data_IF_843432619206
#
_entry.id   IF_843432619206
#
_cell.length_a   1.000
_cell.length_b   1.000
_cell.length_c   1.000
_cell.angle_alpha   90.00
_cell.angle_beta   90.00
_cell.angle_gamma   90.00
#
_symmetry.space_group_name_H-M   'P 1'
#
loop_
_entity.id
_entity.type
_entity.pdbx_description
1 polymer ?
#
# COMPACT_ATOMS: atom_id res chain seq x y z
N UNK A 1 -0.67 23.48 -42.28
CA UNK A 1 -1.83 23.73 -41.69
C UNK A 1 -2.82 23.73 -40.67
N UNK A 2 -2.87 24.72 -39.67
CA UNK A 2 -2.84 26.23 -39.41
C UNK A 2 -2.06 26.51 -38.54
N UNK A 3 -1.61 27.76 -38.32
CA UNK A 3 -0.77 28.25 -37.23
C UNK A 3 -1.75 29.34 -36.03
N UNK A 4 -1.44 29.99 -35.24
CA UNK A 4 -1.52 31.16 -34.35
C UNK A 4 -2.80 30.79 -33.08
N UNK A 5 -2.44 31.50 -32.19
CA UNK A 5 -1.60 32.28 -31.17
C UNK A 5 -2.55 32.86 -30.20
N UNK A 6 -0.92 33.92 -29.25
CA UNK A 6 -1.05 34.36 -27.86
C UNK A 6 -1.92 33.97 -27.39
N UNK A 7 -1.36 34.33 -25.90
CA UNK A 7 -0.94 35.63 -25.14
C UNK A 7 -1.43 37.25 -24.86
N UNK A 8 -1.65 37.04 -23.58
CA UNK A 8 -1.15 37.43 -22.23
C UNK A 8 -2.46 37.56 -21.41
N UNK A 9 -2.13 38.69 -20.63
CA UNK A 9 -2.23 37.85 -18.76
C UNK A 9 -3.09 39.21 -18.17
N UNK A 10 -3.93 38.65 -16.59
CA UNK A 10 -4.59 39.59 -16.05
C UNK A 10 -3.91 39.38 -14.33
N UNK A 11 -3.50 40.41 -14.22
CA UNK A 11 -3.10 41.63 -12.86
C UNK A 11 -3.70 40.53 -11.43
N UNK A 12 -2.83 41.71 -10.40
CA UNK A 12 -2.21 41.51 -9.20
C UNK A 12 -2.83 42.55 -8.83
N UNK A 13 -4.29 42.21 -7.61
CA UNK A 13 -4.43 43.21 -6.79
C UNK A 13 -3.35 43.47 -5.16
N UNK A 14 -3.13 44.59 -5.35
CA UNK A 14 -1.80 45.06 -4.36
C UNK A 14 -3.20 45.78 -2.88
N UNK A 15 -2.49 45.41 -1.88
CA UNK A 15 -3.32 46.03 -0.84
C UNK A 15 -2.05 45.98 0.64
N UNK A 16 -1.48 47.01 0.17
CA UNK A 16 -0.95 48.25 1.42
C UNK A 16 -1.56 47.62 2.80
N UNK A 17 -0.22 47.38 3.72
CA UNK A 17 0.00 46.99 5.12
C UNK A 17 0.05 48.69 5.65
N UNK A 18 -0.71 49.14 6.91
CA UNK A 18 -0.57 50.77 7.19
C UNK A 18 1.12 49.99 8.11
N UNK A 19 1.74 51.09 8.09
CA UNK A 19 2.72 51.42 8.98
C UNK A 19 2.21 51.56 10.40
N UNK A 20 2.84 50.76 11.80
CA UNK A 20 3.26 51.19 12.86
C UNK A 20 4.09 51.65 13.50
N UNK A 21 4.21 52.82 13.99
CA UNK A 21 5.00 53.96 14.25
C UNK A 21 5.73 53.61 15.59
N UNK A 22 7.35 53.04 15.29
CA UNK A 22 7.84 53.37 16.40
C UNK A 22 8.41 54.73 17.25
N UNK A 23 7.94 54.53 18.62
CA UNK A 23 8.51 55.77 19.50
C UNK A 23 9.06 55.44 20.45
N UNK A 24 10.17 55.59 20.12
CA UNK A 24 11.57 55.33 21.05
C UNK A 24 11.25 56.68 22.15
N UNK A 25 11.05 55.94 23.37
CA UNK A 25 11.04 57.22 24.61
C UNK A 25 12.37 56.56 25.59
N UNK A 26 13.68 57.07 25.41
CA UNK A 26 14.54 56.56 26.58
C UNK A 26 14.50 57.16 27.95
N UNK A 27 14.73 56.60 28.61
CA UNK A 27 14.93 57.31 30.41
C UNK A 27 16.05 56.05 30.47
N UNK A 28 16.80 56.74 31.75
CA UNK A 28 17.64 56.04 31.86
C UNK A 28 17.88 55.10 33.00
N UNK A 29 18.94 54.21 33.02
CA UNK A 29 19.53 53.38 33.99
C UNK A 29 19.43 53.80 35.48
N UNK A 30 18.85 53.74 36.74
CA UNK A 30 19.89 54.24 37.88
C UNK A 30 19.57 52.77 38.52
N UNK A 31 20.98 51.84 38.55
CA UNK A 31 20.94 50.76 40.00
C UNK A 31 20.63 51.14 41.21
N UNK A 32 19.82 50.32 41.74
CA UNK A 32 19.47 50.47 43.28
C UNK A 32 19.39 48.80 43.86
N UNK A 33 19.47 49.07 45.20
CA UNK A 33 20.21 46.92 45.83
C UNK A 33 19.02 46.19 45.52
N UNK A 34 19.54 44.74 45.50
CA UNK A 34 18.55 43.80 45.86
C UNK A 34 18.31 43.82 47.10
N UNK A 35 16.95 43.97 47.11
CA UNK A 35 15.60 43.78 48.70
C UNK A 35 15.10 42.05 48.24
N UNK A 36 15.41 40.84 48.51
CA UNK A 36 14.78 39.69 48.52
C UNK A 36 13.66 40.15 49.62
N UNK A 37 12.29 39.80 49.14
CA UNK A 37 11.01 39.69 49.49
C UNK A 37 11.27 38.71 49.42
N UNK A 38 10.31 37.81 49.97
CA UNK A 38 10.08 36.01 50.46
C UNK A 38 8.52 36.34 49.42
N UNK A 39 8.65 35.69 47.80
CA UNK A 39 7.12 36.00 47.30
C UNK A 39 6.39 34.83 47.69
N UNK A 40 5.24 35.15 48.42
CA UNK A 40 4.32 33.80 48.41
C UNK A 40 3.84 33.74 47.11
N UNK A 41 3.74 32.39 47.06
CA UNK A 41 3.39 31.76 45.53
C UNK A 41 1.92 31.45 46.00
N UNK A 42 1.12 32.08 45.29
CA UNK A 42 -0.05 31.78 45.14
C UNK A 42 -0.36 31.34 44.01
N UNK A 43 -0.50 29.67 44.26
CA UNK A 43 -0.87 28.92 43.14
C UNK A 43 -2.00 29.41 42.36
N UNK A 44 -2.00 29.94 41.37
CA UNK A 44 -3.51 29.87 40.33
C UNK A 44 -3.22 28.44 39.42
N UNK A 45 -3.92 27.49 39.92
CA UNK A 45 -4.47 26.59 39.26
C UNK A 45 -5.12 26.73 38.01
N UNK A 46 -4.37 26.95 37.18
CA UNK A 46 -4.57 26.86 35.57
C UNK A 46 -3.61 25.70 34.95
N UNK A 47 -3.49 24.36 35.33
CA UNK A 47 -3.52 23.62 34.14
C UNK A 47 -3.71 22.96 33.58
N UNK A 48 -4.39 23.38 32.60
CA UNK A 48 -4.51 22.70 31.33
C UNK A 48 -3.22 21.95 30.53
N UNK A 49 -3.11 20.84 31.50
CA UNK A 49 -2.19 20.10 30.73
C UNK A 49 -2.91 20.02 29.75
N UNK A 50 -2.37 19.77 28.76
CA UNK A 50 -2.16 19.20 27.76
C UNK A 50 -1.46 17.82 27.38
N UNK A 51 -1.87 16.62 27.28
CA UNK A 51 -1.82 15.85 27.78
C UNK A 51 -0.43 15.11 26.27
N UNK A 52 0.92 15.66 26.06
CA UNK A 52 1.38 15.07 24.89
C UNK A 52 1.37 13.56 24.84
N UNK A 53 0.39 13.19 24.33
CA UNK A 53 0.61 11.97 23.93
C UNK A 53 1.92 11.11 22.97
N UNK A 54 2.70 10.23 23.55
CA UNK A 54 3.23 9.74 22.92
C UNK A 54 3.68 9.26 21.68
N UNK A 55 4.23 8.97 20.78
CA UNK A 55 4.29 8.63 19.36
C UNK A 55 4.05 6.57 19.70
N UNK A 56 4.42 6.44 20.46
CA UNK A 56 4.49 5.16 20.74
C UNK A 56 3.04 4.78 21.21
N UNK A 57 2.44 5.50 22.62
CA UNK A 57 1.31 5.67 22.67
C UNK A 57 0.22 5.84 21.98
N UNK A 58 0.48 6.54 21.02
CA UNK A 58 -0.55 6.67 19.60
C UNK A 58 -0.55 5.51 18.67
N UNK A 59 0.46 5.05 18.78
CA UNK A 59 0.86 3.42 18.04
C UNK A 59 0.22 2.74 18.46
N UNK A 60 0.37 2.44 20.26
CA UNK A 60 -0.65 1.51 20.25
C UNK A 60 -1.72 1.51 20.84
N UNK A 61 -2.10 2.68 20.85
CA UNK A 61 -4.02 2.79 20.73
C UNK A 61 -4.35 2.29 19.35
N UNK A 62 -4.06 2.67 18.49
CA UNK A 62 -4.06 2.42 17.12
C UNK A 62 -3.73 1.07 16.76
N UNK A 63 -2.74 0.11 16.91
CA UNK A 63 -2.75 -1.33 17.08
C UNK A 63 -4.44 -2.02 17.82
N UNK A 64 -4.27 -1.39 19.13
CA UNK A 64 -5.54 -2.54 20.07
C UNK A 64 -6.46 -2.03 18.82
N UNK A 65 -6.49 -0.78 18.36
CA UNK A 65 -8.25 -0.48 17.95
C UNK A 65 -8.18 -1.15 16.57
N UNK A 66 -7.12 -1.59 15.94
CA UNK A 66 -6.99 -2.25 14.65
C UNK A 66 -7.29 -4.13 15.13
N UNK A 67 -6.56 -4.24 16.02
CA UNK A 67 -6.87 -5.77 16.00
C UNK A 67 -8.02 -6.32 16.99
N UNK A 68 -8.80 -5.11 17.48
CA UNK A 68 -10.49 -5.73 17.65
C UNK A 68 -11.12 -5.63 16.52
N UNK A 69 -10.99 -4.21 15.88
CA UNK A 69 -11.82 -3.92 14.23
C UNK A 69 -11.66 -5.22 13.28
N UNK A 70 -10.07 -5.67 13.50
CA UNK A 70 -9.71 -7.33 12.78
C UNK A 70 -10.56 -8.16 13.02
N UNK A 71 -10.83 -8.01 14.97
CA UNK A 71 -11.23 -9.90 14.90
C UNK A 71 -12.71 -9.68 14.87
N UNK A 72 -13.08 -8.69 14.87
CA UNK A 72 -15.13 -8.21 14.67
C UNK A 72 -15.29 -8.85 13.11
N UNK A 73 -14.47 -8.13 12.11
CA UNK A 73 -14.60 -8.33 10.87
C UNK A 73 -14.34 -10.21 10.42
N UNK A 74 -13.35 -10.72 10.87
CA UNK A 74 -13.16 -12.31 11.41
C UNK A 74 -14.56 -12.95 11.49
N UNK A 75 -15.30 -12.44 12.30
CA UNK A 75 -16.01 -13.21 13.49
C UNK A 75 -17.41 -13.36 12.32
N UNK A 76 -17.47 -11.63 11.49
CA UNK A 76 -18.24 -11.64 11.05
C UNK A 76 -18.91 -12.05 9.36
N UNK A 77 -17.63 -12.59 9.08
CA UNK A 77 -17.16 -13.19 7.65
C UNK A 77 -17.26 -14.51 8.03
N UNK A 78 -16.79 -14.95 8.76
CA UNK A 78 -16.66 -16.68 9.65
C UNK A 78 -18.30 -16.97 9.54
N UNK A 79 -19.63 -16.33 10.69
CA UNK A 79 -20.74 -16.29 10.61
C UNK A 79 -21.46 -16.04 8.90
N UNK A 80 -20.93 -15.51 8.11
CA UNK A 80 -21.39 -14.86 6.83
C UNK A 80 -21.06 -15.96 5.74
N UNK A 81 -19.67 -16.97 5.70
CA UNK A 81 -19.20 -17.96 4.86
C UNK A 81 -19.90 -19.24 5.78
N UNK A 82 -20.12 -19.06 6.62
CA UNK A 82 -20.67 -20.32 8.09
C UNK A 82 -21.26 -21.55 6.96
N UNK A 83 -22.34 -20.95 6.10
CA UNK A 83 -22.82 -21.94 5.37
C UNK A 83 -21.85 -23.21 4.29
N UNK A 84 -21.11 -22.23 3.41
CA UNK A 84 -19.87 -22.94 3.04
C UNK A 84 -19.13 -23.70 3.71
N UNK A 85 -18.82 -23.15 4.88
CA UNK A 85 -17.60 -24.13 5.58
C UNK A 85 -18.37 -25.51 5.97
N UNK A 86 -19.63 -25.61 6.35
CA UNK A 86 -20.16 -26.30 7.00
C UNK A 86 -20.63 -27.39 5.83
N UNK A 87 -20.95 -27.82 4.69
CA UNK A 87 -20.74 -27.94 3.76
C UNK A 87 -20.18 -29.34 2.95
N UNK A 88 -20.23 -30.35 3.46
CA UNK A 88 -19.25 -31.34 3.26
C UNK A 88 -18.80 -32.19 1.60
N UNK A 89 -20.31 -31.70 0.60
CA UNK A 89 -19.86 -31.89 -0.84
C UNK A 89 -19.74 -30.88 -1.56
N UNK A 90 -18.83 -30.56 -2.72
CA UNK A 90 -18.83 -29.38 -3.60
C UNK A 90 -20.31 -29.39 -4.23
N UNK A 91 -21.13 -30.33 -4.64
CA UNK A 91 -22.19 -30.34 -4.90
C UNK A 91 -23.27 -28.75 -3.68
N UNK A 92 -22.92 -29.67 -2.47
CA UNK A 92 -23.59 -28.39 -1.51
C UNK A 92 -22.95 -27.25 -1.70
N UNK A 93 -21.75 -27.21 -1.00
CA UNK A 93 -21.26 -25.91 -1.77
C UNK A 93 -21.69 -25.06 -2.90
N UNK A 94 -21.60 -25.65 -4.30
CA UNK A 94 -21.91 -25.15 -5.60
C UNK A 94 -23.67 -24.46 -5.44
N UNK A 95 -24.46 -25.19 -4.58
CA UNK A 95 -25.73 -24.30 -4.51
C UNK A 95 -25.60 -23.73 -3.08
N UNK A 96 -25.26 -23.30 -2.47
CA UNK A 96 -24.95 -22.38 -1.58
C UNK A 96 -25.43 -20.53 -2.07
N UNK A 97 -26.58 -20.41 -1.56
CA UNK A 97 -26.63 -18.65 -2.02
C UNK A 97 -26.52 -17.70 -0.82
N UNK A 98 -25.86 -16.79 -0.98
CA UNK A 98 -26.00 -16.04 -0.06
C UNK A 98 -26.36 -14.78 -0.02
N UNK A 99 -27.19 -14.54 1.11
CA UNK A 99 -28.01 -13.03 0.97
C UNK A 99 -26.30 -11.96 1.15
N UNK A 100 -26.47 -10.92 -0.30
CA UNK A 100 -25.66 -10.29 -0.42
C UNK A 100 -25.93 -8.83 0.49
N UNK A 101 -27.07 -8.74 1.09
CA UNK A 101 -27.26 -7.58 2.15
C UNK A 101 -27.04 -7.76 3.60
N UNK A 102 -26.66 -9.49 3.93
CA UNK A 102 -26.02 -9.74 4.92
C UNK A 102 -24.69 -9.59 4.73
N UNK A 103 -23.71 -9.07 4.08
CA UNK A 103 -22.64 -9.03 3.48
C UNK A 103 -21.94 -8.33 4.53
N UNK A 104 -20.65 -8.42 5.10
CA UNK A 104 -20.48 -7.40 6.45
C UNK A 104 -19.34 -6.00 5.64
N UNK A 105 -18.75 -6.65 4.82
CA UNK A 105 -18.08 -6.11 3.62
C UNK A 105 -18.20 -4.50 3.87
N UNK A 106 -19.41 -3.64 3.70
CA UNK A 106 -19.74 -2.40 3.30
C UNK A 106 -19.65 -1.69 4.74
N UNK A 107 -20.13 -2.59 5.90
CA UNK A 107 -20.12 -1.98 7.02
C UNK A 107 -18.39 -1.62 7.45
N UNK A 108 -17.27 -2.97 7.41
CA UNK A 108 -16.63 -2.46 7.39
C UNK A 108 -15.36 -1.85 6.88
N UNK A 109 -15.61 -1.19 6.15
CA UNK A 109 -14.99 -0.41 4.87
C UNK A 109 -14.65 1.02 5.68
N UNK A 110 -16.51 1.43 6.37
CA UNK A 110 -16.14 3.30 6.81
C UNK A 110 -15.68 2.71 8.47
N UNK A 111 -15.34 1.76 8.90
CA UNK A 111 -14.63 1.44 10.29
C UNK A 111 -13.61 1.24 9.90
N UNK A 112 -13.01 1.34 8.92
CA UNK A 112 -11.24 1.18 9.05
C UNK A 112 -11.03 2.15 8.08
N UNK A 113 -11.77 3.06 6.95
CA UNK A 113 -11.74 3.94 7.09
C UNK A 113 -11.22 5.30 8.20
N UNK A 114 -12.85 4.90 9.26
CA UNK A 114 -12.97 5.87 10.51
C UNK A 114 -11.33 5.64 11.34
N UNK A 115 -11.23 4.05 11.52
CA UNK A 115 -9.70 4.22 12.19
C UNK A 115 -8.73 4.96 11.93
N UNK A 116 -8.48 4.65 10.40
CA UNK A 116 -7.35 5.43 9.89
C UNK A 116 -7.35 7.42 9.90
N UNK A 117 -8.51 7.47 10.24
CA UNK A 117 -8.67 9.04 11.07
C UNK A 117 -8.58 9.19 11.70
N UNK A 118 -8.46 8.38 12.16
CA UNK A 118 -8.70 8.64 14.41
C UNK A 118 -7.40 8.47 14.56
N UNK A 119 -6.52 7.80 13.97
CA UNK A 119 -4.93 7.08 13.94
C UNK A 119 -4.50 8.01 12.86
N UNK A 120 -4.04 9.27 11.97
CA UNK A 120 -3.20 9.60 11.60
C UNK A 120 -1.93 9.28 11.71
N UNK A 121 -1.01 8.61 10.77
CA UNK A 121 0.35 8.92 10.76
C UNK A 121 1.18 7.76 11.26
N UNK A 122 -0.55 6.70 11.89
CA UNK A 122 0.83 5.51 12.20
C UNK A 122 0.46 4.69 11.63
N UNK A 123 1.32 3.09 11.66
CA UNK A 123 1.22 2.07 10.69
C UNK A 123 0.46 1.80 10.66
N UNK A 124 -0.60 1.28 11.40
CA UNK A 124 -1.70 0.47 11.96
C UNK A 124 -3.03 1.03 11.05
N UNK A 125 -3.04 3.02 10.68
CA UNK A 125 -3.66 3.52 10.32
C UNK A 125 -3.25 3.23 8.51
N UNK A 126 -1.92 2.74 7.92
CA UNK A 126 -1.74 2.40 7.01
C UNK A 126 -2.19 0.79 6.48
N UNK A 127 -2.14 -0.09 7.78
CA UNK A 127 -2.66 -1.91 7.94
C UNK A 127 -4.28 -1.49 7.26
N UNK A 128 -5.09 -0.36 8.22
CA UNK A 128 -6.43 -0.48 8.26
C UNK A 128 -7.05 0.05 6.64
N UNK A 129 -6.09 0.99 6.04
CA UNK A 129 -6.18 1.57 4.83
C UNK A 129 -5.90 0.56 3.64
N UNK A 130 -5.00 -0.50 4.28
CA UNK A 130 -4.72 -1.99 3.30
C UNK A 130 -6.40 -2.69 3.31
N UNK A 131 -6.87 -3.09 4.11
CA UNK A 131 -7.80 -3.60 4.61
C UNK A 131 -8.67 -3.46 3.88
N UNK A 132 -9.39 -1.92 3.72
CA UNK A 132 -10.36 -1.03 3.21
C UNK A 132 -10.01 -1.27 1.54
N UNK A 133 -8.52 -1.37 1.00
CA UNK A 133 -8.24 -2.23 -0.08
C UNK A 133 -8.58 -2.91 -0.74
N UNK A 134 -8.51 -4.22 0.58
CA UNK A 134 -8.85 -5.74 0.37
C UNK A 134 -9.86 -6.24 0.10
N UNK A 135 -10.75 -5.53 1.27
CA UNK A 135 -12.58 -5.45 0.95
C UNK A 135 -13.06 -5.26 -0.14
N UNK A 136 -12.98 -3.93 -0.30
CA UNK A 136 -13.56 -2.75 -1.73
C UNK A 136 -13.23 -3.24 -2.91
N UNK A 137 -12.01 -4.23 -3.42
CA UNK A 137 -11.71 -4.96 -4.48
C UNK A 137 -12.68 -6.13 -4.56
N UNK A 138 -12.97 -7.02 -3.48
CA UNK A 138 -13.59 -7.95 -3.05
C UNK A 138 -15.18 -7.68 -3.19
N UNK A 139 -15.72 -6.01 -3.41
CA UNK A 139 -17.35 -6.24 -3.18
C UNK A 139 -17.64 -5.71 -4.85
N UNK A 140 -19.48 -5.69 -4.64
CA UNK A 140 -19.93 -5.57 -5.96
C UNK A 140 -19.26 -4.47 -7.03
N UNK A 141 -18.40 -3.26 -6.39
CA UNK A 141 -17.83 -1.98 -7.45
C UNK A 141 -16.87 -2.95 -7.88
N UNK A 142 -16.13 -3.41 -7.13
CA UNK A 142 -15.04 -4.24 -7.36
C UNK A 142 -13.34 -3.44 -7.21
N UNK A 143 -12.94 -3.41 -8.20
CA UNK A 143 -11.60 -2.59 -9.18
C UNK A 143 -12.43 -0.82 -9.16
N UNK A 144 -12.82 -0.45 -9.27
CA UNK A 144 -13.45 0.85 -9.47
C UNK A 144 -14.06 1.52 -8.12
N UNK A 145 -14.35 0.85 -7.09
CA UNK A 145 -14.65 0.91 -5.77
C UNK A 145 -14.27 3.07 -5.60
N UNK A 146 -15.12 3.40 -4.75
CA UNK A 146 -15.24 4.74 -4.20
C UNK A 146 -14.29 4.44 -2.63
N UNK A 147 -14.49 3.37 -2.49
CA UNK A 147 -14.00 3.09 -1.06
C UNK A 147 -12.49 2.63 -1.20
N UNK A 148 -11.99 1.86 -2.53
CA UNK A 148 -10.26 2.05 -2.99
C UNK A 148 -10.14 3.37 -3.44
N UNK A 149 -11.07 4.21 -4.21
CA UNK A 149 -10.34 5.64 -5.03
C UNK A 149 -10.08 6.04 -3.33
N UNK A 150 -10.97 6.53 -2.50
CA UNK A 150 -10.99 7.10 -1.25
C UNK A 150 -9.38 6.95 -0.60
N UNK A 151 -9.12 4.87 -0.44
CA UNK A 151 -8.49 4.66 0.26
C UNK A 151 -6.76 5.13 0.00
N UNK A 152 -6.42 5.04 -1.47
CA UNK A 152 -5.70 5.51 -2.81
C UNK A 152 -5.01 6.66 -2.03
N UNK A 153 -6.35 7.67 -2.13
CA UNK A 153 -5.83 8.92 -1.85
C UNK A 153 -5.29 9.44 -0.73
N UNK A 154 -5.95 8.61 0.32
CA UNK A 154 -5.46 9.02 1.68
C UNK A 154 -3.67 8.52 2.17
N UNK A 155 -3.40 7.37 1.33
CA UNK A 155 -2.27 6.87 1.34
C UNK A 155 -1.32 7.70 0.61
N UNK A 156 -1.75 8.19 -1.13
CA UNK A 156 -0.74 9.33 -1.29
C UNK A 156 -0.77 10.57 -0.59
N UNK A 157 -1.34 11.10 0.06
CA UNK A 157 -1.48 12.55 0.45
C UNK A 157 -0.73 12.04 2.43
N UNK A 158 -1.15 11.07 2.71
CA UNK A 158 -0.57 11.67 4.21
C UNK A 158 0.56 10.27 4.68
N UNK A 159 0.46 9.31 3.62
CA UNK A 159 1.64 8.41 3.73
C UNK A 159 2.46 8.06 3.07
N UNK A 160 2.99 9.36 2.04
CA UNK A 160 4.03 8.40 0.63
C UNK A 160 4.92 8.55 1.41
N UNK A 161 5.48 8.86 2.93
CA UNK A 161 6.73 8.39 2.61
C UNK A 161 7.49 7.85 4.08
N UNK A 162 5.94 6.97 4.36
CA UNK A 162 5.91 6.25 5.65
C UNK A 162 6.32 5.06 5.44
N UNK A 163 7.22 4.27 6.39
CA UNK A 163 7.91 2.84 6.03
C UNK A 163 6.77 1.73 6.18
N UNK A 164 5.43 1.74 6.59
CA UNK A 164 4.56 0.71 6.61
C UNK A 164 4.19 0.53 5.23
N UNK A 165 4.25 1.24 4.73
CA UNK A 165 3.43 1.51 3.01
C UNK A 165 4.88 0.73 2.12
N UNK A 166 5.76 -0.37 2.76
CA UNK A 166 6.63 -1.06 2.18
C UNK A 166 5.98 -2.64 2.23
N UNK A 167 5.09 -2.60 3.21
CA UNK A 167 4.62 -3.77 3.53
C UNK A 167 3.29 -4.18 2.66
N UNK A 168 2.41 -3.18 2.55
CA UNK A 168 1.64 -2.67 1.93
C UNK A 168 1.36 -2.63 0.31
N UNK A 169 2.99 -2.78 -0.18
CA UNK A 169 2.94 -2.28 -1.96
C UNK A 169 3.54 -3.82 -2.40
N UNK A 170 4.35 -4.58 -1.16
CA UNK A 170 5.42 -5.23 -1.74
C UNK A 170 4.58 -6.63 -2.31
N UNK A 171 3.18 -6.50 -2.60
CA UNK A 171 2.17 -7.87 -3.02
C UNK A 171 1.38 -7.19 -3.50
N UNK A 172 1.52 -5.83 -4.23
CA UNK A 172 0.40 -5.05 -4.74
C UNK A 172 0.16 -5.91 -6.12
N UNK A 173 1.41 -6.31 -6.58
CA UNK A 173 0.87 -6.99 -8.34
C UNK A 173 -0.20 -8.08 -7.93
N UNK A 174 -0.54 -8.48 -6.95
CA UNK A 174 -1.72 -9.54 -7.40
C UNK A 174 -2.91 -8.55 -6.76
N UNK A 175 -2.96 -7.52 -7.10
CA UNK A 175 -4.28 -7.03 -6.76
C UNK A 175 -5.02 -7.03 -7.99
N UNK A 176 -3.95 -7.50 -8.81
CA UNK A 176 -4.50 -6.97 -10.70
C UNK A 176 -4.15 -5.83 -11.51
N UNK A 177 -4.52 -5.66 -12.43
CA UNK A 177 -3.64 -4.58 -13.40
C UNK A 177 -4.75 -3.64 -13.45
N UNK A 178 -5.60 -2.97 -12.61
CA UNK A 178 -6.99 -2.08 -12.28
C UNK A 178 -6.33 -1.03 -13.06
N UNK A 179 -6.59 0.33 -13.52
CA UNK A 179 -6.27 1.30 -13.52
C UNK A 179 -5.83 2.50 -12.00
N UNK A 180 -6.42 1.90 -11.06
CA UNK A 180 -6.27 2.50 -9.80
C UNK A 180 -4.60 2.02 -9.25
N UNK A 181 -4.81 0.52 -9.30
CA UNK A 181 -3.78 0.14 -8.74
C UNK A 181 -2.62 0.49 -9.35
N UNK A 182 -1.96 0.56 -10.92
CA UNK A 182 -1.43 0.86 -11.65
C UNK A 182 -0.79 2.01 -11.45
N UNK A 183 -1.96 3.39 -11.19
CA UNK A 183 -2.01 4.41 -10.72
C UNK A 183 -1.10 4.67 -9.83
N UNK A 184 -1.64 3.91 -8.53
CA UNK A 184 -0.87 4.27 -6.61
C UNK A 184 0.77 3.79 -7.26
N UNK A 185 0.89 2.44 -7.85
CA UNK A 185 2.37 1.97 -8.13
C UNK A 185 3.37 3.41 -8.61
N UNK A 186 2.81 4.04 -10.29
CA UNK A 186 3.51 5.21 -10.65
C UNK A 186 3.24 6.31 -9.83
N UNK A 187 2.60 6.41 -9.00
CA UNK A 187 2.81 7.39 -8.26
C UNK A 187 3.45 7.33 -7.03
N UNK A 188 3.60 6.33 -5.91
CA UNK A 188 4.87 5.94 -5.52
C UNK A 188 6.54 6.18 -6.12
N UNK A 189 6.06 5.58 -7.39
CA UNK A 189 7.64 5.61 -7.73
C UNK A 189 7.96 7.06 -7.80
N UNK A 190 7.35 7.89 -8.62
CA UNK A 190 7.44 9.29 -8.66
C UNK A 190 8.10 10.37 -7.64
N UNK A 191 6.46 9.97 -6.84
CA UNK A 191 6.55 10.80 -5.44
C UNK A 191 7.13 10.25 -4.28
N UNK A 192 7.38 9.26 -4.19
CA UNK A 192 8.18 9.09 -2.68
C UNK A 192 9.65 9.34 -2.52
N UNK A 193 10.07 9.48 -1.69
CA UNK A 193 11.29 9.68 -1.07
C UNK A 193 11.87 8.50 -0.80
N UNK A 194 10.93 7.85 0.02
CA UNK A 194 11.15 6.24 0.59
C UNK A 194 11.68 4.68 -0.53
N UNK A 195 12.65 4.88 -0.14
CA UNK A 195 13.69 3.97 -0.95
C UNK A 195 12.83 2.41 -1.27
N UNK A 196 12.75 2.03 0.41
CA UNK A 196 11.84 0.38 -0.23
C UNK A 196 10.64 0.49 -0.18
N UNK A 197 10.10 1.52 -0.66
CA UNK A 197 8.55 1.62 -1.01
C UNK A 197 8.53 1.98 -2.95
N UNK A 198 9.76 2.47 -2.79
CA UNK A 198 10.44 3.04 -4.40
C UNK A 198 10.86 1.56 -5.13
N UNK A 199 11.28 0.84 -4.62
CA UNK A 199 11.58 -0.92 -4.81
C UNK A 199 10.51 -1.35 -4.92
N UNK A 200 9.48 -1.30 -4.15
CA UNK A 200 8.31 -2.39 -3.95
C UNK A 200 6.98 -2.49 -4.98
N UNK A 201 7.39 -0.50 -5.41
CA UNK A 201 6.02 -0.51 -6.38
C UNK A 201 6.84 -0.31 -7.62
N UNK A 202 7.83 -0.71 -7.47
CA UNK A 202 8.80 -0.48 -9.22
C UNK A 202 8.67 -2.21 -9.69
N UNK A 203 9.22 -2.91 -8.22
CA UNK A 203 9.01 -4.13 -8.94
C UNK A 203 7.53 -4.61 -9.00
N UNK A 204 6.54 -4.21 -8.38
CA UNK A 204 5.25 -4.68 -8.46
C UNK A 204 4.58 -4.48 -9.87
N UNK A 205 4.73 -3.17 -10.23
CA UNK A 205 4.34 -2.38 -11.34
C UNK A 205 5.02 -3.28 -12.38
N UNK A 206 5.85 -3.71 -12.21
CA UNK A 206 6.82 -4.55 -13.10
C UNK A 206 6.38 -6.28 -13.50
N UNK A 207 5.43 -6.89 -12.26
CA UNK A 207 4.89 -7.37 -12.19
C UNK A 207 3.74 -8.46 -13.18
N UNK A 208 2.79 -6.68 -12.79
CA UNK A 208 1.79 -6.55 -13.30
C UNK A 208 1.44 -5.96 -15.17
N UNK A 209 2.52 -5.77 -15.15
CA UNK A 209 2.98 -5.06 -16.88
C UNK A 209 3.45 -6.32 -17.41
N UNK A 210 4.03 -7.51 -16.83
CA UNK A 210 4.33 -8.34 -17.11
C UNK A 210 3.78 -9.57 -17.88
N UNK A 211 2.27 -9.62 -17.39
CA UNK A 211 1.47 -10.72 -17.92
C UNK A 211 0.92 -10.27 -19.37
N UNK A 212 1.11 -8.87 -19.56
CA UNK A 212 0.40 -8.69 -20.83
C UNK A 212 1.93 -8.46 -21.99
N UNK A 213 1.83 -9.02 -23.18
CA UNK A 213 2.59 -9.12 -24.27
C UNK A 213 2.50 -7.52 -24.33
N UNK A 214 1.98 -6.54 -24.40
CA UNK A 214 2.07 -4.96 -24.90
C UNK A 214 2.37 -4.46 -23.81
N UNK A 215 2.73 -4.68 -22.95
CA UNK A 215 3.33 -3.90 -21.89
C UNK A 215 4.87 -4.69 -21.23
N UNK A 216 5.01 -5.92 -21.45
CA UNK A 216 6.24 -7.05 -21.27
C UNK A 216 7.52 -6.00 -21.21
N UNK A 217 7.43 -5.36 -22.60
CA UNK A 217 9.22 -4.73 -22.57
C UNK A 217 9.04 -3.35 -21.74
N UNK A 218 8.12 -2.62 -21.10
CA UNK A 218 7.92 -1.90 -20.19
C UNK A 218 8.06 -2.81 -18.91
N UNK A 219 7.63 -3.96 -18.34
CA UNK A 219 7.77 -4.45 -17.58
C UNK A 219 9.69 -5.01 -17.47
N UNK A 220 10.17 -5.19 -18.44
CA UNK A 220 11.63 -5.81 -18.40
C UNK A 220 12.32 -4.78 -18.02
N UNK A 221 11.81 -3.32 -18.38
CA UNK A 221 13.07 -2.37 -18.23
C UNK A 221 12.23 -1.97 -16.94
N UNK A 222 11.71 -2.38 -16.32
CA UNK A 222 11.02 -1.86 -14.79
C UNK A 222 11.82 -2.74 -13.87
N UNK A 223 12.24 -4.22 -14.19
CA UNK A 223 12.82 -5.58 -13.37
C UNK A 223 14.62 -4.81 -13.95
N UNK A 224 14.76 -4.27 -14.82
CA UNK A 224 16.30 -3.63 -14.85
C UNK A 224 16.44 -2.81 -14.08
N UNK A 225 15.69 -1.98 -13.92
CA UNK A 225 15.52 -0.76 -12.23
C UNK A 225 15.69 -1.37 -11.59
N UNK A 226 14.79 -2.14 -11.17
CA UNK A 226 14.84 -3.02 -9.61
C UNK A 226 16.12 -3.50 -8.98
N UNK A 227 16.50 -4.61 -10.38
CA UNK A 227 17.85 -4.95 -10.02
C UNK A 227 18.93 -4.38 -10.32
N UNK A 228 19.48 -2.68 -10.92
CA UNK A 228 20.39 -2.40 -10.85
C UNK A 228 20.20 -0.87 -9.46
N UNK A 229 19.06 -0.46 -9.50
CA UNK A 229 18.75 0.40 -8.57
C UNK A 229 18.24 0.38 -6.98
N UNK A 230 17.75 -0.94 -6.86
CA UNK A 230 17.13 -1.41 -5.89
C UNK A 230 17.61 -3.05 -5.37
N UNK A 231 18.06 -3.95 -6.08
CA UNK A 231 18.80 -4.98 -5.55
C UNK A 231 19.15 -5.68 -4.19
N UNK A 232 19.47 -4.39 -3.35
CA UNK A 232 19.82 -5.03 -2.46
C UNK A 232 18.98 -4.93 -1.07
N UNK A 233 17.72 -4.16 -1.10
CA UNK A 233 16.49 -3.99 -0.48
C UNK A 233 15.71 -5.57 0.20
N UNK A 234 15.97 -5.34 1.04
CA UNK A 234 15.29 -6.61 1.35
C UNK A 234 13.39 -6.59 0.55
N UNK A 235 13.75 -7.61 0.11
CA UNK A 235 12.09 -8.31 -0.18
C UNK A 235 10.99 -9.02 0.80
N UNK A 236 11.88 -10.00 1.60
CA UNK A 236 10.93 -10.91 2.63
C UNK A 236 12.21 -12.13 3.34
N UNK A 237 12.20 -11.73 4.77
CA UNK A 237 12.98 -12.19 5.35
C UNK A 237 14.91 -12.21 4.42
N UNK A 238 15.47 -13.20 4.31
CA UNK A 238 16.72 -12.91 3.42
C UNK A 238 16.75 -12.92 2.68
N UNK A 239 15.75 -12.72 1.38
CA UNK A 239 15.23 -12.50 0.42
C UNK A 239 15.91 -11.35 -0.25
N UNK A 240 16.36 -10.80 -1.00
CA UNK A 240 16.64 -9.28 -1.65
C UNK A 240 15.80 -9.28 -3.23
N UNK A 241 15.43 -7.70 -3.06
CA UNK A 241 14.91 -7.70 -4.49
C UNK A 241 15.93 -8.58 -6.34
N UNK A 242 17.18 -8.32 -5.63
CA UNK A 242 18.14 -8.75 -6.68
C UNK A 242 18.43 -10.08 -6.96
N UNK A 243 17.62 -11.01 -6.09
CA UNK A 243 17.68 -12.46 -6.07
C UNK A 243 16.51 -12.60 -6.76
N UNK A 244 15.22 -12.10 -6.42
CA UNK A 244 13.75 -12.36 -6.96
C UNK A 244 14.01 -11.93 -8.06
N UNK A 245 14.37 -10.64 -9.01
CA UNK A 245 14.22 -10.23 -10.25
C UNK A 245 14.83 -11.00 -10.91
N UNK A 246 16.16 -11.89 -10.23
CA UNK A 246 16.50 -13.01 -12.10
C UNK A 246 15.64 -13.55 -12.13
N UNK A 247 14.73 -14.71 -11.40
CA UNK A 247 13.87 -15.42 -11.46
C UNK A 247 13.14 -14.89 -12.80
N UNK A 248 12.58 -13.40 -12.05
CA UNK A 248 11.43 -12.76 -13.12
C UNK A 248 11.63 -12.64 -14.34
N UNK A 249 13.30 -12.40 -14.94
CA UNK A 249 13.37 -12.05 -16.09
C UNK A 249 13.78 -13.15 -16.49
N UNK A 250 14.07 -14.31 -16.34
CA UNK A 250 13.82 -15.48 -16.98
C UNK A 250 13.13 -16.27 -17.33
N UNK A 251 12.06 -15.93 -16.11
CA UNK A 251 10.24 -16.14 -16.56
C UNK A 251 9.90 -15.65 -17.65
N UNK A 252 10.07 -13.87 -17.95
CA UNK A 252 9.84 -13.24 -18.97
C UNK A 252 10.01 -13.63 -20.01
N UNK A 253 11.22 -13.57 -20.05
CA UNK A 253 12.51 -13.92 -21.51
C UNK A 253 12.13 -15.67 -22.01
N UNK A 254 11.75 -16.71 -20.87
CA UNK A 254 11.98 -17.81 -21.92
C UNK A 254 10.53 -18.61 -21.35
N UNK A 255 9.43 -18.56 -20.57
CA UNK A 255 8.86 -19.13 -20.12
C UNK A 255 7.27 -18.13 -20.26
N UNK A 256 7.42 -17.43 -21.59
CA UNK A 256 6.22 -16.64 -21.54
C UNK A 256 5.73 -17.03 -23.03
N UNK A 257 3.92 -17.27 -22.77
CA UNK A 257 3.20 -17.98 -24.51
C UNK A 257 3.98 -17.71 -25.34
N UNK A 258 4.15 -18.27 -26.55
CA UNK A 258 5.08 -18.75 -27.91
C UNK A 258 6.26 -19.17 -27.71
N UNK A 259 7.02 -18.95 -26.55
CA UNK A 259 8.30 -19.37 -26.20
C UNK A 259 8.22 -20.96 -26.43
N UNK A 260 9.39 -21.64 -26.53
CA UNK A 260 9.63 -22.81 -26.35
C UNK A 260 10.15 -23.72 -25.50
N UNK A 261 9.07 -24.66 -24.43
CA UNK A 261 9.62 -24.88 -23.24
C UNK A 261 10.32 -25.55 -23.05
N UNK A 262 11.59 -25.08 -21.48
CA UNK A 262 13.09 -25.93 -21.96
C UNK A 262 13.05 -27.13 -21.71
N UNK A 263 14.02 -27.92 -21.78
CA UNK A 263 14.12 -29.38 -21.88
C UNK A 263 13.94 -29.38 -20.20
N UNK A 264 12.46 -30.63 -20.11
CA UNK A 264 12.91 -30.97 -18.53
C UNK A 264 13.33 -32.83 -18.76
N UNK A 265 14.13 -32.83 -17.90
CA UNK A 265 14.69 -34.39 -17.80
C UNK A 265 14.40 -34.70 -16.45
N UNK A 266 13.72 -35.84 -16.46
CA UNK A 266 13.34 -36.68 -15.16
C UNK A 266 13.26 -37.79 -14.77
N UNK A 267 13.35 -38.43 -13.90
CA UNK A 267 12.80 -39.92 -13.53
C UNK A 267 11.64 -40.15 -13.48
N UNK A 268 10.54 -40.95 -14.18
CA UNK A 268 9.81 -41.87 -13.81
C UNK A 268 9.32 -42.01 -12.43
N UNK A 269 8.02 -42.82 -12.49
CA UNK A 269 7.92 -43.78 -11.50
C UNK A 269 8.51 -45.11 -11.56
N UNK A 270 8.83 -45.47 -12.94
CA UNK A 270 9.64 -47.05 -12.91
C UNK A 270 11.21 -46.50 -12.78
N UNK A 271 11.67 -45.56 -12.67
CA UNK A 271 13.12 -45.61 -12.41
C UNK A 271 13.82 -45.22 -14.29
N UNK A 272 12.61 -45.11 -14.79
CA UNK A 272 12.99 -44.45 -16.43
C UNK A 272 13.38 -42.88 -16.71
N UNK A 273 14.50 -43.10 -17.34
CA UNK A 273 14.58 -41.33 -17.90
C UNK A 273 13.07 -41.27 -18.84
N UNK A 274 12.74 -39.95 -18.66
CA UNK A 274 12.32 -39.22 -18.69
C UNK A 274 12.26 -38.19 -19.54
N UNK A 275 11.96 -37.92 -21.05
CA UNK A 275 12.61 -36.05 -21.47
C UNK A 275 11.68 -35.36 -21.77
N UNK A 276 11.25 -34.37 -21.69
CA UNK A 276 9.81 -33.63 -22.21
C UNK A 276 9.52 -33.43 -23.60
N UNK A 277 10.82 -33.67 -24.34
CA UNK A 277 11.33 -33.82 -25.95
C UNK A 277 9.92 -35.11 -26.06
N UNK A 278 10.29 -35.90 -25.69
CA UNK A 278 9.60 -37.40 -25.92
C UNK A 278 8.13 -37.33 -26.37
N UNK A 279 7.18 -36.45 -25.84
CA UNK A 279 5.75 -35.69 -25.86
C UNK A 279 5.67 -34.66 -27.07
N UNK A 280 6.88 -34.48 -28.07
CA UNK A 280 6.82 -33.61 -29.16
C UNK A 280 5.42 -34.37 -30.42
N UNK A 281 4.50 -33.43 -30.74
CA UNK A 281 3.55 -33.45 -31.51
C UNK A 281 2.41 -33.74 -30.72
N UNK A 282 2.29 -33.66 -29.00
CA UNK A 282 1.23 -34.11 -28.43
C UNK A 282 0.94 -32.66 -27.88
N UNK A 283 -0.29 -32.50 -27.27
CA UNK A 283 -0.92 -31.61 -26.07
C UNK A 283 -0.61 -31.88 -25.13
N UNK A 284 0.87 -31.36 -24.12
CA UNK A 284 1.02 -31.86 -23.36
C UNK A 284 0.90 -30.38 -21.90
N UNK A 285 -0.23 -31.64 -20.98
CA UNK A 285 -0.11 -30.66 -19.76
C UNK A 285 0.52 -31.28 -18.64
N UNK A 286 1.50 -29.90 -18.17
CA UNK A 286 2.78 -30.49 -17.26
C UNK A 286 2.03 -29.55 -15.99
N UNK A 287 2.01 -30.29 -14.53
CA UNK A 287 1.73 -30.14 -13.39
C UNK A 287 2.40 -29.89 -12.77
N UNK A 288 2.82 -29.31 -11.73
CA UNK A 288 4.06 -29.43 -10.32
C UNK A 288 3.62 -29.46 -9.38
N UNK A 289 3.76 -30.28 -7.88
CA UNK A 289 2.98 -30.73 -7.07
C UNK A 289 3.90 -30.77 -5.93
N UNK A 290 3.10 -30.86 -4.65
CA UNK A 290 4.51 -31.91 -3.74
C UNK A 290 3.48 -32.28 -2.56
N UNK A 291 3.86 -32.86 -1.95
CA UNK A 291 3.10 -33.42 -0.23
C UNK A 291 3.93 -32.59 1.07
N UNK A 292 3.45 -31.25 1.12
CA UNK A 292 3.74 -30.93 2.40
C UNK A 292 3.21 -30.79 3.56
#
# INVERSE_FOLDING_TARGET
>A
MFRLGSALPVEIPSRSLPLLLSIALGIPALALPALVLPTVVLASADQSESVIVTDEERQKAASKALEILQKELRAAQDEYYRPYSEAETDEERNAIELDPTQDPTSSFIGRFLQLADEHPGTGPAIEALGTVISLARRGPEGSDSSALKKAVAIILEKYLDHPALTDLIRFAHYRGASEINVSLLEDLIEKSSHRPTVACATYSLAKLLGESPTTRKRARALLDRVKSEFGEVSFWRDLTYGQKVDGDIFELEHLSIGKAVPEIVGTDLDGKEMKLSEFRGQVVLIDFWGDW
#
